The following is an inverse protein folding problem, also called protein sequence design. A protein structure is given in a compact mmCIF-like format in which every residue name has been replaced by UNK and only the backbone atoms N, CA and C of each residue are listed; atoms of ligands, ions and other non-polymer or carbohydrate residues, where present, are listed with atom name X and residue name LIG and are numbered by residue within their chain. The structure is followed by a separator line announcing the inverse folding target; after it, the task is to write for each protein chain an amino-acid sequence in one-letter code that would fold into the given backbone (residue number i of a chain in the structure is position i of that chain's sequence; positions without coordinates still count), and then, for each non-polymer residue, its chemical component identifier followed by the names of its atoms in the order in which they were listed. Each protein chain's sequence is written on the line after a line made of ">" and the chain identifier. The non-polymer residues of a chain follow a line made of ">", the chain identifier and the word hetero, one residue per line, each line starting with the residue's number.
data_IF_703510010133
#
_entry.id   IF_703510010133
#
_cell.length_a   1.000
_cell.length_b   1.000
_cell.length_c   1.000
_cell.angle_alpha   90.00
_cell.angle_beta   90.00
_cell.angle_gamma   90.00
#
_symmetry.space_group_name_H-M   'P 1'
#
loop_
_entity.id
_entity.type
_entity.pdbx_description
1 polymer ?
#
# COMPACT_ATOMS: atom_id res chain seq x y z
N UNK A 1 74.36 45.18 -1.03
CA UNK A 1 74.09 46.54 -1.83
C UNK A 1 73.11 46.18 -3.12
N UNK A 2 71.92 46.62 -3.56
CA UNK A 2 71.29 47.33 -4.89
C UNK A 2 70.31 46.49 -5.36
N UNK A 3 69.24 47.14 -5.03
CA UNK A 3 68.05 47.11 -5.49
C UNK A 3 67.98 47.34 -6.72
N UNK A 4 67.37 46.36 -7.48
CA UNK A 4 66.77 46.92 -9.01
C UNK A 4 65.57 46.52 -9.00
N UNK A 5 64.08 47.35 -9.15
CA UNK A 5 62.82 46.86 -9.80
C UNK A 5 63.25 46.63 -11.10
N UNK A 6 62.32 45.56 -12.04
CA UNK A 6 61.45 45.99 -13.06
C UNK A 6 60.27 45.17 -12.60
N UNK A 7 59.28 46.47 -12.61
CA UNK A 7 58.29 45.78 -12.96
C UNK A 7 57.40 45.06 -14.44
N UNK A 8 56.94 43.83 -14.39
CA UNK A 8 56.62 42.93 -15.58
C UNK A 8 54.84 42.42 -14.70
N UNK A 9 53.76 43.47 -15.57
CA UNK A 9 52.51 42.42 -15.63
C UNK A 9 52.24 41.78 -16.10
N UNK A 10 51.89 40.28 -15.71
CA UNK A 10 50.98 39.73 -16.48
C UNK A 10 49.81 39.12 -15.80
N UNK A 11 48.88 39.36 -16.05
CA UNK A 11 47.76 38.73 -16.21
C UNK A 11 47.48 38.13 -15.29
N UNK A 12 46.05 38.11 -14.20
CA UNK A 12 45.57 37.22 -13.72
C UNK A 12 44.64 36.33 -14.53
N UNK A 13 44.45 34.90 -14.83
CA UNK A 13 43.50 34.16 -15.16
C UNK A 13 42.96 33.23 -14.04
N UNK A 14 41.99 34.02 -13.49
CA UNK A 14 41.12 33.62 -12.23
C UNK A 14 40.15 32.53 -12.83
N UNK A 15 40.86 30.97 -13.44
CA UNK A 15 39.45 30.15 -14.00
C UNK A 15 38.44 29.67 -13.01
N UNK A 16 37.48 30.63 -12.53
CA UNK A 16 36.05 30.39 -11.88
C UNK A 16 35.61 28.60 -12.60
N UNK A 17 35.97 27.53 -12.32
CA UNK A 17 34.98 26.83 -12.73
C UNK A 17 33.94 26.89 -11.36
N UNK A 18 33.06 27.59 -12.17
CA UNK A 18 31.26 27.75 -12.02
C UNK A 18 30.52 26.54 -11.61
N UNK A 19 30.92 25.72 -10.60
CA UNK A 19 29.71 24.24 -11.00
C UNK A 19 28.89 24.94 -10.53
N UNK A 20 28.00 25.10 -12.03
CA UNK A 20 26.44 25.54 -11.89
C UNK A 20 25.51 24.44 -11.46
N UNK A 21 25.93 23.91 -10.22
CA UNK A 21 24.40 23.06 -9.59
C UNK A 21 23.24 24.05 -9.83
N UNK A 22 22.49 23.52 -11.20
CA UNK A 22 21.31 24.13 -11.01
C UNK A 22 20.26 23.10 -10.24
N UNK A 23 20.23 23.25 -8.83
CA UNK A 23 19.53 23.11 -8.00
C UNK A 23 17.91 23.81 -8.48
N UNK A 24 17.30 22.57 -9.10
CA UNK A 24 16.04 23.34 -9.86
C UNK A 24 15.32 22.36 -7.91
N UNK A 25 15.01 23.98 -7.44
CA UNK A 25 13.50 23.23 -6.98
C UNK A 25 12.68 22.93 -7.38
N UNK A 26 12.33 21.24 -7.86
CA UNK A 26 11.46 20.88 -8.11
C UNK A 26 10.08 21.24 -7.69
N UNK A 27 8.65 21.78 -7.86
CA UNK A 27 7.82 21.89 -7.17
C UNK A 27 7.45 20.37 -5.97
N UNK A 28 7.78 19.45 -6.35
CA UNK A 28 7.96 18.20 -5.35
C UNK A 28 8.96 18.08 -4.54
N UNK A 29 8.91 17.17 -3.53
CA UNK A 29 10.19 16.59 -2.64
C UNK A 29 10.04 14.99 -3.07
N UNK A 30 9.03 15.06 -4.12
CA UNK A 30 9.46 13.19 -5.06
C UNK A 30 11.13 13.21 -5.07
N UNK A 31 11.79 11.77 -4.88
CA UNK A 31 12.88 11.29 -4.97
C UNK A 31 12.76 11.13 -6.36
N UNK A 32 12.28 10.99 -7.60
CA UNK A 32 12.27 10.44 -8.83
C UNK A 32 13.53 9.74 -9.30
N UNK A 33 13.13 8.49 -9.66
CA UNK A 33 14.11 8.04 -10.41
C UNK A 33 14.06 7.69 -11.87
N UNK A 34 15.46 7.46 -12.40
CA UNK A 34 15.33 7.29 -13.87
C UNK A 34 14.80 5.66 -14.19
N UNK A 35 14.00 5.30 -14.71
CA UNK A 35 13.27 4.13 -15.11
C UNK A 35 14.31 2.89 -15.02
N UNK A 36 15.44 3.16 -15.28
CA UNK A 36 16.83 1.91 -15.43
C UNK A 36 16.94 1.70 -13.94
N UNK A 37 16.85 3.04 -12.81
CA UNK A 37 17.11 2.63 -11.78
C UNK A 37 16.47 2.06 -10.93
N UNK A 38 15.03 2.47 -10.87
CA UNK A 38 13.64 1.50 -10.69
C UNK A 38 13.68 0.88 -10.74
N UNK A 39 14.16 -0.20 -12.06
CA UNK A 39 14.66 -1.75 -12.55
C UNK A 39 15.02 -2.32 -11.76
N UNK A 40 16.39 -1.66 -11.48
CA UNK A 40 17.39 -2.44 -11.01
C UNK A 40 17.16 -2.03 -9.23
N UNK A 41 16.47 -1.42 -8.78
CA UNK A 41 16.15 -1.33 -7.59
C UNK A 41 14.69 -2.62 -6.87
N UNK A 42 14.19 -2.61 -8.29
CA UNK A 42 13.25 -3.84 -7.95
C UNK A 42 13.87 -4.97 -7.95
N UNK A 43 14.63 -5.13 -8.91
CA UNK A 43 15.36 -6.63 -9.33
C UNK A 43 15.94 -7.22 -7.82
N UNK A 44 16.35 -6.37 -6.95
CA UNK A 44 16.85 -6.42 -5.61
C UNK A 44 15.54 -6.37 -4.44
N UNK A 45 14.99 -5.78 -4.69
CA UNK A 45 13.66 -5.54 -3.41
C UNK A 45 12.22 -5.43 -4.20
N UNK A 46 11.69 -6.57 -4.59
CA UNK A 46 10.48 -5.58 -5.07
C UNK A 46 9.22 -5.02 -4.67
N UNK A 47 9.52 -3.88 -5.09
CA UNK A 47 8.51 -2.73 -4.90
C UNK A 47 7.89 -2.50 -5.69
N UNK A 48 6.44 -1.85 -5.19
CA UNK A 48 5.62 -1.21 -6.79
C UNK A 48 6.66 0.17 -7.17
N UNK A 49 6.28 0.47 -8.21
CA UNK A 49 6.65 1.57 -8.91
C UNK A 49 5.42 2.36 -9.28
N UNK A 50 5.43 3.44 -8.86
CA UNK A 50 4.50 5.10 -9.53
C UNK A 50 5.56 5.53 -10.58
N UNK A 51 4.85 5.66 -11.88
CA UNK A 51 5.40 6.12 -12.96
C UNK A 51 4.33 7.04 -13.40
N UNK A 52 4.65 8.55 -12.99
CA UNK A 52 4.10 9.62 -13.99
C UNK A 52 4.52 9.69 -15.36
N UNK A 53 4.00 9.33 -15.89
CA UNK A 53 3.47 9.85 -17.77
C UNK A 53 3.01 11.17 -18.32
N UNK A 54 3.98 11.97 -18.58
CA UNK A 54 3.92 13.20 -18.77
C UNK A 54 4.53 14.03 -20.11
N UNK A 55 4.32 15.20 -20.55
CA UNK A 55 4.71 15.97 -21.63
C UNK A 55 5.08 17.20 -21.10
N UNK A 56 5.59 17.87 -22.16
CA UNK A 56 6.03 19.29 -21.54
C UNK A 56 5.42 20.16 -21.56
N UNK A 57 4.20 20.22 -22.40
CA UNK A 57 2.90 20.88 -22.99
C UNK A 57 2.12 20.72 -22.31
N UNK A 58 1.85 20.01 -21.32
CA UNK A 58 0.77 19.29 -20.41
C UNK A 58 0.41 20.29 -19.51
N UNK A 59 -0.37 20.97 -19.63
CA UNK A 59 -0.93 21.83 -18.36
C UNK A 59 -1.32 21.12 -16.77
N UNK A 60 -2.18 19.92 -17.17
CA UNK A 60 -2.53 19.37 -15.92
C UNK A 60 -1.34 18.66 -15.47
N UNK A 61 -0.75 18.14 -15.94
CA UNK A 61 0.69 17.60 -15.79
C UNK A 61 1.38 17.94 -14.75
N UNK A 62 1.87 20.04 -15.03
CA UNK A 62 2.40 20.99 -14.68
C UNK A 62 1.70 21.48 -12.94
N UNK A 63 0.47 21.31 -13.31
CA UNK A 63 -0.54 21.69 -12.16
C UNK A 63 -0.18 20.08 -11.05
N UNK A 64 -0.91 19.20 -11.48
CA UNK A 64 -0.26 17.97 -10.50
C UNK A 64 0.89 17.67 -9.77
N UNK A 65 1.85 18.21 -10.27
CA UNK A 65 3.37 18.76 -9.97
C UNK A 65 3.49 19.84 -9.18
N UNK A 66 2.75 20.58 -9.01
CA UNK A 66 2.47 22.00 -8.04
C UNK A 66 1.93 22.10 -7.04
N UNK A 67 0.56 21.35 -7.26
CA UNK A 67 -0.40 20.65 -5.81
C UNK A 67 0.10 19.18 -5.16
N UNK A 68 -0.53 18.09 -6.26
CA UNK A 68 -0.68 16.75 -5.71
C UNK A 68 0.95 16.37 -5.16
N UNK A 69 1.76 16.14 -5.79
CA UNK A 69 2.90 15.99 -5.89
C UNK A 69 3.94 16.98 -5.31
N UNK A 70 3.62 18.25 -4.99
CA UNK A 70 3.98 19.17 -3.98
C UNK A 70 3.79 19.08 -2.60
N UNK A 71 2.24 18.26 -2.16
CA UNK A 71 2.07 17.69 -0.91
C UNK A 71 3.10 16.98 -0.02
N UNK A 72 3.76 17.96 0.94
CA UNK A 72 4.75 16.76 2.02
C UNK A 72 4.32 15.26 2.09
N UNK A 73 3.28 15.19 2.63
CA UNK A 73 2.45 13.78 3.29
C UNK A 73 2.48 12.89 1.78
N UNK A 74 1.90 13.36 0.74
CA UNK A 74 2.26 12.17 -0.42
C UNK A 74 3.52 12.45 -0.50
N UNK A 75 4.03 13.17 -1.14
CA UNK A 75 5.72 12.54 -1.50
C UNK A 75 6.35 11.85 -0.57
N UNK A 76 6.38 11.77 0.82
CA UNK A 76 7.05 11.54 1.64
C UNK A 76 6.28 9.72 1.70
N UNK A 77 5.04 9.60 1.44
CA UNK A 77 4.45 8.82 0.86
C UNK A 77 4.87 7.55 0.32
N UNK A 78 5.11 8.17 -1.08
CA UNK A 78 5.61 8.18 -2.41
C UNK A 78 6.84 7.36 -2.34
N UNK A 79 7.80 8.27 -1.38
CA UNK A 79 9.09 8.49 -1.35
C UNK A 79 9.40 6.91 -0.60
N UNK A 80 8.65 6.55 0.03
CA UNK A 80 8.69 5.62 1.22
C UNK A 80 8.29 4.37 0.44
N UNK A 81 6.84 4.42 0.01
CA UNK A 81 6.46 3.11 -0.20
C UNK A 81 6.23 2.46 -2.19
N UNK A 82 7.05 3.65 -2.60
CA UNK A 82 7.10 3.03 -4.36
C UNK A 82 8.62 3.33 -4.58
N UNK A 83 8.91 3.27 -5.49
CA UNK A 83 10.37 3.56 -7.08
C UNK A 83 9.39 4.65 -7.60
N UNK A 84 9.31 6.37 -7.33
CA UNK A 84 9.01 6.71 -8.24
C UNK A 84 9.98 7.44 -9.63
N UNK A 85 9.01 6.86 -10.63
CA UNK A 85 9.90 7.28 -11.62
C UNK A 85 9.09 8.22 -12.65
N UNK A 86 9.37 9.29 -13.33
CA UNK A 86 9.10 10.71 -13.89
C UNK A 86 9.09 10.37 -15.65
N UNK A 87 8.33 10.02 -16.17
CA UNK A 87 8.29 9.94 -17.63
C UNK A 87 8.25 10.41 -18.80
N UNK A 88 9.02 11.03 -19.86
CA UNK A 88 8.57 12.45 -20.69
C UNK A 88 8.14 10.90 -21.73
N UNK A 89 7.05 11.22 -22.31
CA UNK A 89 6.53 10.52 -22.87
C UNK A 89 7.16 10.79 -24.50
N UNK A 90 7.95 12.04 -24.94
CA UNK A 90 8.12 12.93 -25.81
C UNK A 90 9.49 12.44 -26.19
N UNK A 91 10.25 12.00 -24.68
CA UNK A 91 11.47 12.39 -24.79
C UNK A 91 12.22 11.70 -26.29
N UNK A 92 13.20 12.05 -26.82
CA UNK A 92 14.35 11.29 -27.69
C UNK A 92 15.74 10.73 -27.43
N UNK A 93 15.36 10.42 -25.76
CA UNK A 93 16.62 9.90 -25.19
C UNK A 93 16.05 7.85 -25.48
N UNK A 94 17.12 6.77 -25.71
CA UNK A 94 17.03 5.72 -25.56
C UNK A 94 16.72 5.36 -23.92
N UNK A 95 15.76 4.66 -23.64
CA UNK A 95 15.26 4.00 -22.34
C UNK A 95 16.07 2.49 -21.61
N UNK A 96 16.26 1.82 -21.27
CA UNK A 96 16.35 0.27 -21.27
C UNK A 96 15.20 -0.09 -19.73
N UNK A 97 14.11 -1.15 -20.60
CA UNK A 97 13.48 -1.70 -19.11
C UNK A 97 13.75 -3.20 -19.26
N UNK A 98 13.69 -4.15 -18.15
CA UNK A 98 13.87 -5.89 -18.14
C UNK A 98 14.24 -5.94 -19.26
N UNK A 99 15.88 -5.79 -19.91
CA UNK A 99 16.10 -5.78 -20.81
C UNK A 99 16.37 -5.33 -22.23
N UNK A 100 15.00 -4.76 -22.52
CA UNK A 100 14.30 -4.72 -23.57
C UNK A 100 15.07 -2.92 -23.87
N UNK A 101 15.65 -2.87 -25.08
CA UNK A 101 15.89 -0.61 -25.61
C UNK A 101 14.38 -0.87 -25.79
N UNK A 102 14.41 0.50 -25.59
CA UNK A 102 12.80 1.54 -26.34
C UNK A 102 13.66 3.01 -26.45
N UNK A 103 13.23 3.16 -27.93
CA UNK A 103 13.04 4.80 -28.56
C UNK A 103 12.07 5.38 -28.37
N UNK A 104 12.62 6.64 -28.95
CA UNK A 104 11.71 7.62 -29.71
C UNK A 104 11.68 7.15 -31.41
N UNK A 105 10.52 6.87 -32.17
CA UNK A 105 10.77 6.85 -33.52
C UNK A 105 10.82 8.20 -34.56
N UNK A 106 10.81 9.38 -33.97
CA UNK A 106 11.32 10.81 -34.32
C UNK A 106 10.41 11.46 -35.54
N UNK A 107 9.31 10.25 -35.55
CA UNK A 107 8.19 10.87 -36.82
C UNK A 107 6.89 11.62 -36.39
N UNK A 108 6.46 12.29 -37.09
CA UNK A 108 5.79 13.49 -36.86
C UNK A 108 6.36 14.88 -35.99
N UNK A 109 5.37 15.55 -35.73
CA UNK A 109 5.71 16.84 -34.87
C UNK A 109 5.49 16.26 -33.47
N UNK A 110 4.65 15.08 -32.48
CA UNK A 110 4.64 14.81 -31.68
C UNK A 110 5.13 13.75 -30.96
N UNK A 111 6.18 13.15 -31.49
CA UNK A 111 6.48 12.01 -31.85
C UNK A 111 6.74 11.16 -30.32
N UNK A 112 5.51 10.07 -30.17
CA UNK A 112 5.57 9.45 -28.87
C UNK A 112 7.07 8.33 -28.92
N UNK A 113 7.31 8.01 -27.52
CA UNK A 113 8.42 7.33 -26.94
C UNK A 113 7.99 5.74 -27.20
N UNK A 114 8.39 5.05 -27.27
CA UNK A 114 8.30 3.41 -27.41
C UNK A 114 7.60 3.03 -26.09
N UNK A 115 8.35 3.37 -25.24
CA UNK A 115 8.63 3.30 -23.85
C UNK A 115 6.88 3.40 -23.42
N UNK A 116 6.41 4.99 -23.60
CA UNK A 116 5.37 5.08 -23.59
C UNK A 116 4.28 4.93 -23.97
N UNK A 117 4.39 4.45 -24.95
CA UNK A 117 3.52 3.35 -26.10
C UNK A 117 3.13 2.01 -25.11
N UNK A 118 4.47 1.10 -24.51
CA UNK A 118 3.88 0.34 -24.13
C UNK A 118 3.65 0.30 -22.47
N UNK A 119 3.53 1.30 -21.70
CA UNK A 119 3.60 1.76 -20.18
C UNK A 119 2.37 2.64 -20.21
N UNK A 120 1.45 3.08 -21.39
CA UNK A 120 0.23 3.47 -21.71
C UNK A 120 -0.99 2.31 -22.59
N UNK A 121 -0.51 1.11 -22.60
CA UNK A 121 -1.03 0.45 -24.11
C UNK A 121 -1.34 1.15 -25.02
N UNK A 122 -0.48 1.69 -26.06
CA UNK A 122 -1.02 3.14 -27.03
C UNK A 122 -1.80 3.92 -26.19
N UNK A 123 -2.85 3.83 -25.41
CA UNK A 123 -3.61 4.97 -25.03
C UNK A 123 -3.16 6.34 -24.51
N UNK A 124 -2.73 6.88 -25.32
CA UNK A 124 -2.13 8.56 -24.46
C UNK A 124 -2.88 9.54 -24.06
N UNK A 125 -3.22 9.23 -22.93
CA UNK A 125 -3.74 10.44 -22.26
C UNK A 125 -2.65 10.88 -21.17
N UNK A 126 -2.68 12.28 -20.96
CA UNK A 126 -1.50 12.93 -20.08
C UNK A 126 -2.68 13.87 -19.29
N UNK A 127 -1.56 13.67 -17.91
CA UNK A 127 -1.05 12.78 -16.91
C UNK A 127 -1.39 11.45 -16.95
N UNK A 128 -0.93 10.17 -16.96
CA UNK A 128 -1.20 9.01 -16.49
C UNK A 128 -0.32 8.49 -15.40
N UNK A 129 -0.85 8.35 -13.80
CA UNK A 129 -0.13 7.60 -13.14
C UNK A 129 -0.02 5.54 -13.81
N UNK A 130 1.21 5.49 -13.85
CA UNK A 130 1.16 3.72 -14.20
C UNK A 130 2.01 3.26 -13.02
N UNK A 131 1.24 2.52 -12.05
CA UNK A 131 1.70 1.64 -10.87
C UNK A 131 1.57 0.51 -11.46
N UNK A 132 2.86 -0.51 -10.91
CA UNK A 132 3.26 -1.89 -11.14
C UNK A 132 2.99 -2.10 -9.64
N UNK A 133 2.50 -3.60 -9.79
CA UNK A 133 2.23 -4.45 -8.59
C UNK A 133 4.06 -5.33 -8.55
N UNK A 134 4.17 -5.87 -7.25
CA UNK A 134 4.93 -6.70 -6.99
C UNK A 134 5.61 -7.72 -8.35
N UNK A 135 4.78 -8.30 -9.03
CA UNK A 135 4.78 -9.03 -10.12
C UNK A 135 4.81 -7.95 -11.57
N UNK A 136 5.40 -6.99 -11.58
CA UNK A 136 5.55 -5.69 -12.83
C UNK A 136 4.42 -5.98 -13.58
N UNK A 137 3.38 -6.24 -13.21
CA UNK A 137 1.75 -5.61 -14.37
C UNK A 137 1.62 -4.31 -14.03
N UNK A 138 1.24 -3.87 -15.08
CA UNK A 138 0.98 -2.38 -15.33
C UNK A 138 -0.58 -2.04 -14.71
N UNK A 139 -0.79 -0.88 -14.17
CA UNK A 139 -2.05 -0.34 -14.32
C UNK A 139 -2.24 0.98 -14.28
N UNK A 140 -2.88 1.31 -15.56
CA UNK A 140 -2.46 2.82 -15.93
C UNK A 140 -3.94 3.37 -15.64
N UNK A 141 -3.55 4.61 -14.87
CA UNK A 141 -4.56 5.67 -14.02
C UNK A 141 -4.47 7.10 -15.02
N UNK A 142 -5.56 7.62 -16.00
CA UNK A 142 -5.38 8.37 -16.31
C UNK A 142 -6.08 9.49 -15.88
N UNK A 143 -5.38 10.94 -15.77
CA UNK A 143 -5.75 11.97 -15.75
C UNK A 143 -5.17 12.88 -14.26
N UNK A 144 -5.44 14.05 -14.14
CA UNK A 144 -5.37 14.52 -12.61
C UNK A 144 -5.79 13.83 -11.85
N UNK A 145 -4.97 14.04 -10.73
CA UNK A 145 -5.44 13.05 -9.37
C UNK A 145 -5.17 14.53 -8.70
N UNK A 146 -5.74 15.22 -8.05
CA UNK A 146 -6.00 15.83 -6.50
C UNK A 146 -5.30 14.75 -5.29
N UNK A 147 -5.34 15.29 -3.67
CA UNK A 147 -4.62 14.91 -3.08
C UNK A 147 -5.79 13.67 -2.64
N UNK A 148 -6.87 13.72 -2.30
CA UNK A 148 -7.71 13.04 -2.32
C UNK A 148 -7.92 11.67 -3.31
N UNK A 149 -7.69 11.67 -4.01
CA UNK A 149 -7.95 11.23 -5.19
C UNK A 149 -6.89 10.07 -5.65
N UNK A 150 -5.44 10.96 -5.11
CA UNK A 150 -4.40 9.48 -5.05
C UNK A 150 -4.68 9.01 -3.90
N UNK A 151 -4.31 9.37 -2.87
CA UNK A 151 -4.66 8.75 -1.18
C UNK A 151 -5.13 7.00 -1.45
N UNK A 152 -6.44 6.74 -1.76
CA UNK A 152 -6.82 5.62 -1.81
C UNK A 152 -5.60 4.79 -2.61
N UNK A 153 -5.35 5.23 -3.86
CA UNK A 153 -4.95 4.46 -4.82
C UNK A 153 -3.18 4.28 -4.38
N UNK A 154 -2.73 5.10 -3.82
CA UNK A 154 -1.48 4.79 -3.14
C UNK A 154 -1.27 3.58 -2.06
N UNK A 155 -2.22 3.83 -1.52
CA UNK A 155 -2.82 2.85 -0.59
C UNK A 155 -2.82 1.16 -1.14
N UNK A 156 -4.02 1.45 -1.93
CA UNK A 156 -4.43 0.18 -2.79
C UNK A 156 -3.15 -0.48 -3.39
N UNK A 157 -1.75 0.33 -3.77
CA UNK A 157 -0.87 -1.01 -4.68
C UNK A 157 0.26 -0.55 -3.50
N UNK A 158 0.37 0.07 -2.74
CA UNK A 158 1.23 -0.37 -1.42
C UNK A 158 1.17 -1.24 -0.60
N UNK A 159 0.03 -1.55 -0.04
CA UNK A 159 -0.27 -2.25 1.23
C UNK A 159 -0.90 -3.77 0.15
N UNK A 160 -0.60 -3.88 -1.14
CA UNK A 160 -1.46 -5.22 -2.23
C UNK A 160 -2.64 -5.55 -2.08
N UNK A 161 -3.61 -4.26 -1.77
CA UNK A 161 -4.84 -4.53 -1.75
C UNK A 161 -6.06 -4.84 -3.29
N UNK A 162 -4.96 -4.68 -4.39
CA UNK A 162 -5.79 -5.35 -5.11
C UNK A 162 -5.47 -7.19 -5.90
N UNK A 163 -5.26 -7.47 -4.26
CA UNK A 163 -4.94 -8.94 -4.73
C UNK A 163 -6.36 -9.17 -4.08
N UNK A 164 -6.81 -9.01 -3.26
CA UNK A 164 -8.15 -9.26 -2.52
C UNK A 164 -9.66 -8.35 -2.53
N UNK A 165 -9.13 -7.19 -3.42
CA UNK A 165 -10.25 -6.62 -3.58
C UNK A 165 -10.64 -5.43 -5.01
N UNK A 166 -11.90 -5.01 -5.57
CA UNK A 166 -11.83 -4.34 -6.67
C UNK A 166 -11.38 -3.08 -6.24
N UNK A 167 -10.67 -2.26 -7.08
CA UNK A 167 -10.72 -0.60 -6.37
C UNK A 167 -11.55 -0.28 -6.38
N UNK A 168 -13.17 -0.04 -6.62
CA UNK A 168 -14.06 0.63 -6.20
C UNK A 168 -14.64 0.36 -5.23
N UNK A 169 -14.48 -1.08 -4.73
CA UNK A 169 -14.77 -1.53 -3.31
C UNK A 169 -14.14 -1.23 -2.39
N UNK A 170 -12.77 -0.98 -2.49
CA UNK A 170 -12.19 -0.38 -1.71
C UNK A 170 -12.25 0.69 -1.66
N UNK A 171 -11.92 1.62 -2.28
CA UNK A 171 -11.94 3.14 -2.56
C UNK A 171 -13.56 3.54 -1.54
N UNK A 172 -14.52 3.03 -1.89
CA UNK A 172 -15.99 2.86 -1.03
C UNK A 172 -15.43 2.76 0.83
N UNK A 173 -14.61 1.60 0.84
CA UNK A 173 -14.50 1.28 2.46
C UNK A 173 -13.33 2.65 2.78
N UNK A 174 -12.68 2.87 2.04
CA UNK A 174 -11.60 3.43 2.77
C UNK A 174 -12.10 5.11 2.58
N UNK A 175 -12.82 5.60 1.86
CA UNK A 175 -14.05 6.65 2.00
C UNK A 175 -14.80 6.88 3.04
N UNK A 176 -15.49 6.16 3.70
CA UNK A 176 -16.27 5.47 4.53
C UNK A 176 -15.68 5.87 6.02
N UNK A 177 -14.18 4.84 5.74
CA UNK A 177 -13.16 5.33 7.13
C UNK A 177 -13.01 6.83 7.40
N UNK A 178 -12.82 7.48 6.35
CA UNK A 178 -12.27 8.83 6.51
C UNK A 178 -13.22 10.12 5.98
N UNK A 179 -14.36 9.83 6.71
CA UNK A 179 -15.60 10.20 5.64
C UNK A 179 -15.95 11.84 5.91
N UNK A 180 -14.90 12.59 7.22
CA UNK A 180 -14.60 13.98 7.19
C UNK A 180 -13.78 14.65 6.10
N UNK A 181 -13.22 13.79 5.72
CA UNK A 181 -12.53 14.29 4.21
C UNK A 181 -13.32 13.87 2.94
N UNK A 182 -14.01 12.84 2.96
CA UNK A 182 -14.79 12.19 1.07
C UNK A 182 -16.38 12.51 1.62
N UNK A 183 -16.71 13.35 2.29
CA UNK A 183 -18.44 14.00 2.72
C UNK A 183 -18.89 14.23 1.66
N UNK A 184 -18.40 14.78 0.56
CA UNK A 184 -19.37 15.02 -0.73
C UNK A 184 -18.82 13.73 -1.68
N UNK A 185 -18.37 12.83 -1.72
CA UNK A 185 -17.92 11.77 -2.55
C UNK A 185 -18.58 10.84 -1.54
N UNK A 186 -19.08 10.76 -0.93
CA UNK A 186 -19.73 9.87 -0.02
C UNK A 186 -21.42 9.98 -0.49
N UNK A 187 -21.68 11.66 -0.23
CA UNK A 187 -22.88 12.02 -0.70
C UNK A 187 -23.60 11.49 -1.50
N UNK A 188 -22.46 11.22 -2.66
CA UNK A 188 -23.16 10.58 -4.18
C UNK A 188 -23.29 9.19 -4.90
N UNK A 189 -22.96 7.91 -3.47
CA UNK A 189 -23.08 6.52 -3.41
C UNK A 189 -25.04 7.03 -3.17
N UNK A 190 -25.01 5.82 -3.66
CA UNK A 190 -26.83 5.36 -3.39
C UNK A 190 -26.29 4.55 -1.74
N UNK A 191 -27.21 5.62 -0.38
CA UNK A 191 -27.61 4.90 0.27
C UNK A 191 -27.47 2.98 0.55
N UNK A 192 -28.12 2.84 -0.49
CA UNK A 192 -28.37 0.72 -0.44
C UNK A 192 -27.24 0.49 -0.25
N UNK A 193 -25.92 0.67 -0.92
CA UNK A 193 -24.69 0.63 -1.18
C UNK A 193 -23.55 0.87 -0.03
N UNK A 194 -24.33 1.56 1.09
CA UNK A 194 -23.56 2.24 2.14
C UNK A 194 -22.55 1.17 3.07
N UNK A 195 -21.95 0.99 3.33
CA UNK A 195 -21.12 -0.29 4.41
C UNK A 195 -21.88 -0.10 5.16
N UNK A 196 -22.37 -1.33 6.38
CA UNK A 196 -22.83 -1.42 7.55
C UNK A 196 -21.51 -1.16 8.59
N UNK A 197 -22.04 -0.29 9.10
CA UNK A 197 -21.26 -0.13 10.46
C UNK A 197 -21.92 -0.51 11.92
N UNK A 198 -22.60 -0.75 11.97
CA UNK A 198 -23.82 -1.36 13.18
C UNK A 198 -23.20 -1.85 13.88
N UNK A 199 -22.56 -2.71 14.01
CA UNK A 199 -21.63 -4.08 14.50
C UNK A 199 -21.14 -3.17 16.24
N UNK A 200 -20.96 -4.12 16.68
CA UNK A 200 -19.61 -4.05 18.22
C UNK A 200 -19.19 -5.41 18.30
N UNK A 201 -17.62 -4.93 17.81
CA UNK A 201 -16.59 -6.41 18.28
C UNK A 201 -16.43 -6.22 19.39
N UNK A 202 -16.01 -7.11 20.20
CA UNK A 202 -15.44 -7.61 21.79
C UNK A 202 -14.40 -8.09 21.64
N UNK A 203 -13.21 -7.78 22.15
CA UNK A 203 -11.81 -7.85 22.30
C UNK A 203 -11.73 -8.00 23.79
N UNK A 204 -10.57 -9.13 23.73
CA UNK A 204 -9.72 -9.47 24.94
C UNK A 204 -8.25 -9.06 25.10
N UNK A 205 -7.77 -9.37 25.44
CA UNK A 205 -6.00 -9.46 25.90
C UNK A 205 -5.97 -10.76 25.79
N UNK A 206 -4.52 -10.82 24.98
CA UNK A 206 -3.90 -12.00 24.63
C UNK A 206 -4.05 -13.10 25.28
N UNK A 207 -3.84 -12.88 26.88
CA UNK A 207 -3.94 -13.79 28.13
C UNK A 207 -5.43 -14.16 28.07
N UNK A 208 -6.67 -13.25 28.86
CA UNK A 208 -7.42 -13.78 28.56
C UNK A 208 -8.26 -14.49 27.81
N UNK A 209 -8.00 -14.08 26.12
CA UNK A 209 -8.71 -14.64 24.94
C UNK A 209 -8.37 -16.11 25.35
N UNK A 210 -6.94 -16.01 25.56
CA UNK A 210 -6.24 -17.65 25.48
C UNK A 210 -6.87 -18.64 26.46
N UNK A 211 -6.93 -18.17 27.56
CA UNK A 211 -7.62 -18.74 28.21
C UNK A 211 -9.29 -19.25 28.58
N UNK A 212 -10.03 -18.50 27.55
CA UNK A 212 -11.21 -18.57 27.40
C UNK A 212 -11.41 -19.93 26.44
N UNK A 213 -9.83 -19.15 25.60
CA UNK A 213 -10.44 -20.66 24.40
C UNK A 213 -10.25 -21.93 24.91
N UNK A 214 -9.28 -21.84 25.76
CA UNK A 214 -9.13 -23.70 26.55
C UNK A 214 -10.58 -24.06 27.35
N UNK A 215 -11.03 -23.20 27.68
CA UNK A 215 -12.00 -22.75 28.72
C UNK A 215 -13.59 -23.37 27.99
N UNK A 216 -13.73 -22.47 27.17
CA UNK A 216 -15.54 -22.57 26.58
C UNK A 216 -15.04 -23.22 25.11
N UNK A 217 -14.09 -24.28 24.55
CA UNK A 217 -13.73 -24.43 23.61
C UNK A 217 -13.90 -23.63 22.13
N UNK A 218 -14.16 -22.61 22.46
CA UNK A 218 -14.24 -21.42 21.22
C UNK A 218 -12.80 -21.08 20.53
N UNK A 219 -13.02 -21.50 18.99
CA UNK A 219 -11.76 -21.08 18.57
C UNK A 219 -10.98 -19.28 18.61
N UNK A 220 -9.72 -19.53 19.15
CA UNK A 220 -8.77 -17.76 19.35
C UNK A 220 -9.11 -17.02 18.04
N UNK A 221 -9.54 -16.04 17.49
CA UNK A 221 -8.94 -15.14 16.64
C UNK A 221 -8.24 -13.95 17.01
N UNK A 222 -6.57 -14.18 16.41
CA UNK A 222 -5.84 -12.77 16.48
C UNK A 222 -5.79 -12.31 15.38
N UNK A 223 -6.35 -10.86 15.27
CA UNK A 223 -6.44 -10.08 14.27
C UNK A 223 -4.85 -8.93 14.52
N UNK A 224 -3.70 -9.35 13.62
CA UNK A 224 -2.36 -8.55 14.13
C UNK A 224 -2.33 -7.09 13.47
N UNK A 225 -2.30 -6.07 13.72
CA UNK A 225 -2.19 -5.01 13.09
C UNK A 225 -0.94 -3.64 13.43
N UNK A 226 -0.83 -3.30 12.79
CA UNK A 226 0.10 -1.53 13.18
C UNK A 226 -0.10 -0.43 13.10
N UNK A 227 -0.21 0.34 13.70
CA UNK A 227 -0.69 1.79 13.49
C UNK A 227 -0.62 2.70 11.96
N UNK A 228 0.41 2.61 11.67
CA UNK A 228 1.10 2.89 10.35
C UNK A 228 0.07 2.19 9.13
N UNK A 229 -0.92 0.98 9.22
CA UNK A 229 -0.95 -0.01 8.19
C UNK A 229 -2.50 0.86 7.83
N UNK A 230 -2.55 1.34 6.38
CA UNK A 230 -4.03 2.05 6.55
C UNK A 230 -5.02 1.15 6.17
N UNK A 231 -4.57 -0.07 5.52
CA UNK A 231 -5.77 -1.00 5.56
C UNK A 231 -6.45 -1.19 6.43
N UNK A 232 -5.54 -1.99 7.62
CA UNK A 232 -5.66 -2.24 9.08
C UNK A 232 -6.66 -1.34 10.03
N UNK A 233 -6.44 0.14 9.42
CA UNK A 233 -7.37 1.53 10.01
C UNK A 233 -8.83 1.30 9.19
N UNK A 234 -9.30 0.81 7.86
CA UNK A 234 -10.12 0.39 6.94
C UNK A 234 -10.93 -0.23 7.84
N UNK A 235 -10.15 -1.80 8.00
CA UNK A 235 -10.89 -3.07 8.73
C UNK A 235 -11.21 -2.86 10.42
N UNK A 236 -10.63 -1.90 10.79
CA UNK A 236 -11.08 -1.49 12.24
C UNK A 236 -12.22 -0.60 11.98
N UNK A 237 -12.21 0.57 11.33
CA UNK A 237 -13.36 1.57 11.06
C UNK A 237 -14.34 0.48 10.08
N UNK A 238 -14.24 -0.22 9.23
CA UNK A 238 -15.41 -0.88 8.63
C UNK A 238 -15.77 -2.22 8.87
N UNK A 239 -14.83 -2.80 8.21
CA UNK A 239 -14.83 -4.38 8.63
C UNK A 239 -15.90 -5.16 9.69
N UNK A 240 -14.83 -4.17 10.65
CA UNK A 240 -14.97 -4.87 12.13
C UNK A 240 -16.29 -4.72 12.69
N UNK A 241 -16.94 -3.73 11.90
CA UNK A 241 -17.93 -2.71 12.42
C UNK A 241 -19.41 -3.13 11.49
N UNK A 242 -18.82 -3.80 10.74
CA UNK A 242 -20.23 -4.63 9.91
C UNK A 242 -20.64 -5.79 11.05
N UNK A 243 -22.29 -5.95 11.29
CA UNK A 243 -22.99 -6.56 11.92
C UNK A 243 -23.00 -7.90 11.81
N UNK A 244 -22.87 -8.84 10.54
CA UNK A 244 -22.67 -9.72 10.57
C UNK A 244 -21.56 -10.14 10.79
N UNK A 245 -20.38 -9.78 10.68
CA UNK A 245 -18.91 -9.93 11.33
C UNK A 245 -19.17 -9.57 12.86
N UNK A 246 -19.28 -8.82 13.40
CA UNK A 246 -19.20 -8.47 14.93
C UNK A 246 -20.52 -9.32 15.11
N UNK A 247 -21.16 -9.70 15.01
CA UNK A 247 -22.09 -10.40 15.49
C UNK A 247 -21.38 -12.10 15.85
N UNK A 248 -20.81 -12.49 14.38
CA UNK A 248 -20.12 -13.76 13.99
C UNK A 248 -18.64 -13.82 15.12
N UNK A 249 -18.06 -12.98 15.46
CA UNK A 249 -16.83 -12.95 15.89
C UNK A 249 -17.19 -12.76 17.59
N UNK A 250 -18.09 -12.40 17.75
CA UNK A 250 -18.83 -12.21 19.54
C UNK A 250 -19.11 -13.25 19.83
N UNK A 251 -19.71 -14.27 18.60
CA UNK A 251 -20.38 -15.45 18.89
C UNK A 251 -19.84 -16.55 19.30
N UNK A 252 -18.54 -16.79 18.11
CA UNK A 252 -17.86 -17.70 17.47
C UNK A 252 -16.63 -17.65 17.88
N UNK A 253 -16.39 -16.94 18.27
CA UNK A 253 -14.44 -16.54 18.46
C UNK A 253 -14.14 -15.82 20.17
N UNK A 254 -12.91 -16.40 20.51
CA UNK A 254 -12.40 -15.67 21.57
C UNK A 254 -11.43 -14.54 20.47
N UNK A 255 -11.92 -13.33 20.81
CA UNK A 255 -11.25 -12.23 19.80
C UNK A 255 -9.91 -11.65 20.04
N UNK A 256 -9.52 -10.96 19.62
CA UNK A 256 -7.98 -10.12 20.19
C UNK A 256 -7.66 -9.56 18.84
N UNK A 257 -7.51 -7.98 19.17
CA UNK A 257 -6.88 -7.14 18.47
C UNK A 257 -5.13 -6.57 19.09
N UNK A 258 -4.16 -7.10 17.94
CA UNK A 258 -2.94 -7.01 18.42
C UNK A 258 -1.94 -6.04 17.80
N UNK A 259 -1.56 -5.16 18.42
CA UNK A 259 -0.70 -4.30 17.66
C UNK A 259 1.06 -5.23 17.89
N UNK A 260 1.24 -5.48 16.59
CA UNK A 260 2.59 -5.85 15.80
C UNK A 260 3.79 -5.09 16.83
N UNK A 261 3.58 -3.79 17.16
CA UNK A 261 4.82 -2.57 17.17
C UNK A 261 5.13 -2.66 18.84
N UNK A 262 3.59 -2.97 19.64
CA UNK A 262 4.01 -3.16 20.88
C UNK A 262 4.78 -3.38 21.55
N UNK A 263 5.40 -2.88 22.76
CA UNK A 263 6.15 -3.30 23.54
C UNK A 263 5.98 -3.90 24.89
N UNK A 264 4.84 -3.90 25.19
CA UNK A 264 4.18 -4.82 26.62
C UNK A 264 4.33 -6.34 25.93
N UNK A 265 4.19 -6.75 27.70
CA UNK A 265 4.58 -8.34 27.47
C UNK A 265 3.19 -9.06 27.41
N UNK A 266 3.16 -9.95 26.40
CA UNK A 266 2.11 -10.70 26.49
C UNK A 266 2.42 -12.32 27.02
N UNK A 267 1.17 -12.67 26.78
CA UNK A 267 0.77 -14.31 27.07
C UNK A 267 0.09 -14.59 26.52
N UNK A 268 0.28 -16.00 25.23
CA UNK A 268 -0.52 -16.94 24.92
C UNK A 268 -0.31 -17.91 24.96
N UNK A 269 -1.37 -18.67 25.86
CA UNK A 269 -1.04 -20.31 26.45
C UNK A 269 -0.53 -20.55 27.72
N UNK A 270 -0.40 -19.49 28.34
CA UNK A 270 1.33 -19.65 29.08
C UNK A 270 2.18 -19.18 29.02
N UNK A 271 2.54 -19.65 27.64
CA UNK A 271 4.10 -18.66 27.07
C UNK A 271 4.08 -16.88 27.08
N UNK A 272 5.23 -16.60 27.95
CA UNK A 272 5.06 -15.65 27.62
C UNK A 272 6.17 -14.52 26.24
N UNK A 273 5.49 -13.48 25.81
CA UNK A 273 6.33 -12.98 24.61
C UNK A 273 6.36 -11.29 25.16
N UNK A 274 7.59 -10.77 24.65
CA UNK A 274 7.79 -9.89 25.00
C UNK A 274 8.28 -8.64 23.84
N UNK A 275 8.21 -7.28 24.10
CA UNK A 275 8.71 -6.67 22.86
C UNK A 275 9.73 -6.91 22.55
N UNK A 276 10.41 -6.12 21.38
CA UNK A 276 11.89 -6.42 20.76
C UNK A 276 12.75 -5.15 20.30
N UNK A 277 12.00 -4.11 20.93
CA UNK A 277 12.87 -2.63 20.80
C UNK A 277 11.83 -1.80 19.45
N UNK A 278 12.16 -0.31 19.53
CA UNK A 278 11.38 0.12 18.62
C UNK A 278 11.51 -0.03 16.70
N UNK A 279 10.80 -0.20 15.97
CA UNK A 279 10.80 -0.76 14.41
C UNK A 279 11.08 -2.34 14.04
N UNK A 280 10.72 -3.20 15.33
CA UNK A 280 10.75 -4.60 14.93
C UNK A 280 9.52 -5.09 15.70
N UNK A 281 8.81 -5.50 14.68
CA UNK A 281 7.82 -6.54 15.36
C UNK A 281 7.64 -7.30 16.60
N UNK A 282 6.76 -7.59 17.21
CA UNK A 282 7.12 -7.59 18.55
C UNK A 282 6.86 -9.56 18.67
N UNK A 283 7.69 -9.77 19.88
CA UNK A 283 7.89 -11.70 19.61
C UNK A 283 6.80 -12.77 19.30
N UNK A 284 5.82 -12.07 19.63
CA UNK A 284 4.35 -12.78 19.76
C UNK A 284 4.05 -12.65 17.96
N UNK A 285 4.39 -11.71 17.20
CA UNK A 285 4.25 -11.72 16.06
C UNK A 285 5.22 -12.65 15.12
N UNK A 286 6.20 -12.60 15.67
CA UNK A 286 7.59 -13.82 15.14
C UNK A 286 6.80 -14.86 15.55
N UNK A 287 6.28 -15.50 16.34
CA UNK A 287 5.91 -16.77 16.80
C UNK A 287 4.97 -16.98 15.58
N UNK A 288 3.85 -16.00 15.60
CA UNK A 288 2.58 -16.32 15.20
C UNK A 288 2.58 -16.29 13.44
N UNK A 289 3.64 -15.48 13.00
CA UNK A 289 3.96 -15.24 11.58
C UNK A 289 5.00 -15.68 10.42
N UNK A 290 5.53 -16.78 11.56
CA UNK A 290 6.81 -17.27 11.21
C UNK A 290 7.47 -16.15 9.88
N UNK A 291 7.97 -14.95 10.12
CA UNK A 291 8.65 -14.22 9.85
C UNK A 291 7.83 -13.27 8.16
N UNK A 292 6.31 -13.56 8.12
CA UNK A 292 5.81 -13.04 6.79
C UNK A 292 5.09 -11.61 7.84
N UNK A 293 5.82 -10.49 8.17
CA UNK A 293 5.66 -9.34 8.36
C UNK A 293 4.69 -8.06 7.24
N UNK A 294 3.66 -9.23 7.01
CA UNK A 294 2.35 -8.30 5.92
C UNK A 294 1.53 -8.32 7.11
N UNK A 295 1.11 -6.43 7.44
CA UNK A 295 -0.30 -6.30 7.67
C UNK A 295 -1.09 -6.28 6.82
N UNK A 296 -2.62 -5.96 7.66
CA UNK A 296 -3.08 -6.94 8.25
C UNK A 296 -2.89 -8.37 8.30
N UNK A 297 -2.80 -8.64 9.59
CA UNK A 297 -3.04 -10.53 9.48
C UNK A 297 -3.84 -11.08 10.46
N UNK A 298 -4.14 -12.35 10.02
CA UNK A 298 -5.42 -12.65 10.76
C UNK A 298 -4.85 -14.12 11.14
N UNK A 299 -4.46 -15.26 12.47
CA UNK A 299 -4.50 -15.72 12.83
C UNK A 299 -5.64 -16.76 13.89
N UNK A 300 -6.01 -18.18 12.94
CA UNK A 300 -6.57 -18.75 13.70
C UNK A 300 -5.88 -20.17 14.27
N UNK A 301 -6.59 -20.19 15.97
CA UNK A 301 -6.00 -21.08 16.85
C UNK A 301 -7.16 -21.84 17.06
N UNK A 302 -7.02 -22.98 17.31
CA UNK A 302 -8.12 -23.99 18.21
C UNK A 302 -7.73 -24.14 19.51
N UNK A 303 -8.94 -24.75 20.06
CA UNK A 303 -8.97 -25.42 21.70
C UNK A 303 -7.62 -26.28 22.00
N UNK A 304 -7.22 -26.94 21.15
CA UNK A 304 -6.04 -27.71 21.12
C UNK A 304 -4.68 -27.18 21.11
N UNK A 305 -4.68 -25.71 20.92
CA UNK A 305 -3.66 -24.64 20.98
C UNK A 305 -3.04 -25.29 19.56
N UNK A 306 -3.36 -25.59 18.53
CA UNK A 306 -3.02 -25.73 16.69
C UNK A 306 -3.28 -24.47 16.38
N UNK A 307 -2.54 -23.97 15.95
CA UNK A 307 -2.67 -22.85 14.30
C UNK A 307 -3.47 -23.65 13.15
N UNK A 308 -4.60 -23.08 12.87
CA UNK A 308 -5.63 -23.73 12.43
C UNK A 308 -4.47 -23.12 10.76
N UNK A 309 -4.68 -22.00 10.29
CA UNK A 309 -4.37 -21.24 9.77
C UNK A 309 -4.06 -19.55 10.14
N UNK A 310 -3.20 -19.06 8.98
CA UNK A 310 -2.86 -17.62 9.11
C UNK A 310 -2.94 -17.17 7.62
N UNK A 311 -3.90 -15.89 7.82
CA UNK A 311 -4.08 -15.10 6.68
C UNK A 311 -3.55 -13.72 6.55
N UNK A 312 -2.88 -13.05 5.29
CA UNK A 312 -2.72 -11.79 5.25
C UNK A 312 -3.19 -10.77 4.49
N UNK A 313 -2.72 -9.75 4.62
CA UNK A 313 -3.37 -8.38 3.67
C UNK A 313 -5.00 -8.07 3.91
N UNK A 314 -5.23 -7.20 3.66
CA UNK A 314 -6.90 -6.24 3.72
C UNK A 314 -7.44 -8.01 3.10
N UNK A 315 -9.07 -7.91 3.36
CA UNK A 315 -10.35 -8.68 3.64
C UNK A 315 -11.36 -7.70 3.55
N UNK A 316 -12.03 -7.84 2.84
CA UNK A 316 -13.51 -7.56 2.80
C UNK A 316 -14.39 -8.18 3.25
N UNK A 317 -15.45 -7.69 3.77
CA UNK A 317 -16.44 -7.93 4.80
C UNK A 317 -17.36 -9.65 4.41
N UNK A 318 -17.42 -9.86 3.53
CA UNK A 318 -17.92 -11.53 2.54
C UNK A 318 -17.05 -11.56 2.60
N UNK A 319 -15.84 -11.37 2.31
CA UNK A 319 -14.54 -12.89 2.30
C UNK A 319 -14.00 -13.26 4.01
N UNK A 320 -14.37 -12.29 5.00
CA UNK A 320 -14.59 -12.56 5.92
C UNK A 320 -15.06 -13.26 6.52
N UNK A 321 -16.80 -12.66 6.71
CA UNK A 321 -17.63 -13.63 6.79
C UNK A 321 -17.43 -15.56 6.23
N UNK A 322 -16.88 -15.50 4.93
CA UNK A 322 -16.67 -17.12 4.59
C UNK A 322 -15.44 -17.44 5.52
N UNK A 323 -14.98 -16.91 5.81
CA UNK A 323 -12.97 -17.56 6.39
C UNK A 323 -13.93 -17.94 8.16
N UNK A 324 -14.36 -16.98 8.51
CA UNK A 324 -15.24 -16.86 10.13
C UNK A 324 -15.73 -18.06 10.13
N UNK A 325 -17.13 -18.36 8.97
CA UNK A 325 -18.26 -19.24 9.02
C UNK A 325 -16.96 -20.67 9.32
N UNK A 326 -16.13 -20.81 7.73
CA UNK A 326 -15.62 -21.80 7.93
C UNK A 326 -14.80 -22.61 8.81
N UNK A 327 -13.87 -21.73 9.60
CA UNK A 327 -13.14 -21.95 10.63
C UNK A 327 -14.04 -22.06 12.30
N UNK A 328 -15.12 -21.73 11.96
CA UNK A 328 -15.85 -21.50 13.52
C UNK A 328 -16.49 -22.83 12.99
N UNK A 329 -16.76 -23.46 11.88
CA UNK A 329 -17.74 -24.48 11.72
C UNK A 329 -16.90 -25.87 11.72
N UNK A 330 -15.71 -25.93 11.64
CA UNK A 330 -14.40 -26.51 11.39
C UNK A 330 -14.67 -27.93 10.17
N UNK A 331 -15.23 -26.55 8.98
CA UNK A 331 -15.52 -27.72 7.86
C UNK A 331 -14.06 -27.35 7.02
N UNK A 332 -13.08 -27.03 7.23
CA UNK A 332 -11.53 -27.30 7.29
C UNK A 332 -11.33 -29.15 7.83
N UNK A 333 -12.40 -29.82 8.94
CA UNK A 333 -12.25 -31.16 8.92
C UNK A 333 -12.63 -32.12 7.59
N UNK A 334 -13.59 -31.32 6.53
CA UNK A 334 -14.56 -32.46 5.88
C UNK A 334 -14.21 -31.51 4.45
N UNK A 335 -14.17 -30.43 4.22
CA UNK A 335 -13.94 -29.87 3.07
C UNK A 335 -12.58 -28.63 2.97
N UNK A 336 -12.49 -28.71 1.61
CA UNK A 336 -11.03 -27.27 1.56
C UNK A 336 -12.03 -26.18 1.30
N UNK A 337 -11.58 -25.28 1.60
CA UNK A 337 -11.68 -23.83 1.55
C UNK A 337 -12.31 -23.66 0.02
N UNK A 338 -11.67 -23.90 -1.03
CA UNK A 338 -12.52 -23.52 -2.31
C UNK A 338 -13.75 -24.39 -2.57
N UNK A 339 -13.98 -25.51 -2.01
CA UNK A 339 -14.82 -26.70 -1.93
C UNK A 339 -16.10 -25.87 -1.20
N UNK A 340 -15.81 -25.35 0.19
CA UNK A 340 -17.07 -24.71 1.10
C UNK A 340 -17.61 -23.72 0.31
N UNK A 341 -16.27 -22.25 -0.69
CA UNK A 341 -17.04 -21.46 -0.51
C UNK A 341 -17.83 -21.34 -2.31
N UNK A 342 -17.89 -22.44 -2.79
CA UNK A 342 -18.98 -22.95 -4.23
C UNK A 342 -20.50 -23.18 -3.44
N UNK A 343 -20.59 -23.56 -2.46
CA UNK A 343 -21.58 -23.68 -1.92
C UNK A 343 -22.15 -22.75 -0.76
N UNK A 344 -21.59 -22.31 0.03
CA UNK A 344 -21.84 -21.18 1.28
C UNK A 344 -22.52 -20.42 0.60
N UNK A 345 -23.51 -19.64 1.24
CA UNK A 345 -23.79 -18.66 0.96
C UNK A 345 -23.71 -17.70 1.74
N UNK A 346 -23.19 -16.88 2.21
CA UNK A 346 -23.14 -15.80 3.46
C UNK A 346 -24.02 -14.33 3.19
N UNK A 347 -24.36 -14.19 4.17
CA UNK A 347 -25.22 -12.90 4.67
C UNK A 347 -25.29 -11.68 4.25
N UNK A 348 -23.62 -11.61 3.86
CA UNK A 348 -23.05 -10.22 3.78
C UNK A 348 -23.17 -10.64 1.67
N UNK A 349 -23.52 -9.20 0.91
CA UNK A 349 -23.25 -9.76 -0.42
C UNK A 349 -22.49 -9.30 -1.07
N UNK A 350 -21.72 -10.25 -1.80
CA UNK A 350 -20.94 -10.15 -3.37
C UNK A 350 -20.81 -8.73 -4.00
#
# INVERSE_FOLDING_TARGET
>A
MNKRNYIALFFGLFLFFSIKAQTIVEPSPIKWLTIEQADSLFDKNPKPMLIDVYTDWCGWCKYMMKTTFANKGIAGYINTNFYPVRFNAETFDTVTYQGKKYTNPGVGGKPKHDFAKYLLNGRFSFPTIVYTDRKRNLYQIPGYKEIKDIEPLLVYFSEDIYINAKYDEWKTLYEFNYQNVYKEDIAKIDSVNYPDTSGIVLTKSVKDASEACLKNKKPLLIYIYTDWCQSCKVENGIVFKNKVISDLINEKYNFVKFNAASQESESLFGDVFKGTGAGRPHQLSYALLKQSFKFPAFVFISSEKVKLNEMHGFILPYQLEDVLVYFSEKKYKSQSFDEFIKTFKGKIKH
#
